data_IF_216514896546
#
_entry.id   IF_216514896546
#
_cell.length_a   1.000
_cell.length_b   1.000
_cell.length_c   1.000
_cell.angle_alpha   90.00
_cell.angle_beta   90.00
_cell.angle_gamma   90.00
#
_symmetry.space_group_name_H-M   'P 1'
#
loop_
_entity.id
_entity.type
_entity.pdbx_description
1 polymer ?
#
# COMPACT_ATOMS: atom_id res chain seq x y z
N UNK A 1 13.28 7.87 -32.81
CA UNK A 1 12.48 8.80 -32.12
C UNK A 1 12.41 7.69 -31.12
N UNK A 2 12.43 8.00 -29.61
CA UNK A 2 12.41 7.18 -28.86
C UNK A 2 10.70 7.06 -28.26
N UNK A 3 10.18 5.96 -28.64
CA UNK A 3 8.35 5.63 -28.72
C UNK A 3 7.92 5.95 -27.45
N UNK A 4 7.99 5.98 -26.17
CA UNK A 4 7.64 6.40 -25.37
C UNK A 4 7.32 7.98 -25.01
N UNK A 5 7.93 8.96 -25.63
CA UNK A 5 8.21 10.19 -25.38
C UNK A 5 7.03 10.71 -26.38
N UNK A 6 5.88 10.56 -27.06
CA UNK A 6 4.76 10.76 -27.92
C UNK A 6 3.76 10.72 -26.49
N UNK A 7 3.64 9.19 -26.40
CA UNK A 7 2.76 8.82 -24.96
C UNK A 7 2.53 10.02 -23.88
N UNK A 8 4.38 9.79 -23.54
CA UNK A 8 4.38 10.93 -21.90
C UNK A 8 4.15 12.05 -22.51
N UNK A 9 4.48 12.83 -23.88
CA UNK A 9 3.34 14.18 -23.83
C UNK A 9 2.11 14.24 -23.74
N UNK A 10 1.96 13.23 -24.44
CA UNK A 10 -0.16 13.62 -24.64
C UNK A 10 -0.52 13.08 -23.25
N UNK A 11 0.25 12.38 -22.49
CA UNK A 11 -0.84 12.39 -21.06
C UNK A 11 -0.40 13.59 -20.27
N UNK A 12 1.14 14.12 -20.56
CA UNK A 12 0.84 15.26 -19.69
C UNK A 12 0.43 16.44 -19.69
N UNK A 13 -0.35 16.55 -21.54
CA UNK A 13 -1.56 17.69 -21.52
C UNK A 13 -2.90 16.99 -21.10
N UNK A 14 -2.94 15.46 -20.96
CA UNK A 14 -4.40 15.29 -20.77
C UNK A 14 -4.52 15.97 -19.51
N UNK A 15 -3.48 15.18 -18.06
CA UNK A 15 -3.51 15.49 -17.01
C UNK A 15 -3.32 17.31 -16.63
N UNK A 16 -2.80 18.01 -17.42
CA UNK A 16 -3.01 19.47 -17.04
C UNK A 16 -4.78 19.90 -17.70
N UNK A 17 -5.10 19.07 -18.47
CA UNK A 17 -6.72 19.07 -18.98
C UNK A 17 -7.71 18.52 -18.10
N UNK A 18 -7.39 18.26 -17.11
CA UNK A 18 -7.92 17.38 -15.68
C UNK A 18 -8.61 15.80 -16.17
N UNK A 19 -7.83 15.61 -17.79
CA UNK A 19 -8.66 14.40 -18.16
C UNK A 19 -7.80 13.00 -17.86
N UNK A 20 -8.25 12.78 -16.65
CA UNK A 20 -7.34 11.73 -15.82
C UNK A 20 -7.49 9.99 -16.59
N UNK A 21 -8.43 9.76 -16.87
CA UNK A 21 -8.50 8.44 -17.67
C UNK A 21 -7.25 8.74 -18.81
N UNK A 22 -7.54 9.81 -19.82
CA UNK A 22 -6.72 9.48 -20.82
C UNK A 22 -5.24 9.57 -20.57
N UNK A 23 -5.07 10.33 -19.37
CA UNK A 23 -3.77 10.74 -18.74
C UNK A 23 -3.52 8.94 -18.04
N UNK A 24 -3.56 8.43 -17.22
CA UNK A 24 -3.51 6.62 -17.26
C UNK A 24 -3.58 6.43 -17.85
N UNK A 25 -4.00 6.17 -18.91
CA UNK A 25 -3.63 5.47 -20.36
C UNK A 25 -2.49 5.48 -21.19
N UNK A 26 -2.40 6.67 -21.53
CA UNK A 26 -1.06 7.35 -21.71
C UNK A 26 0.04 7.04 -21.08
N UNK A 27 0.21 7.33 -20.13
CA UNK A 27 1.38 6.85 -18.97
C UNK A 27 1.22 5.59 -19.20
N UNK A 28 0.53 4.29 -19.16
CA UNK A 28 0.59 3.16 -19.17
C UNK A 28 1.29 2.54 -20.77
N UNK A 29 0.54 3.12 -21.22
CA UNK A 29 1.45 3.21 -23.00
C UNK A 29 3.17 3.55 -22.71
N UNK A 30 3.05 4.58 -22.38
CA UNK A 30 4.83 5.18 -22.15
C UNK A 30 5.31 4.44 -21.61
N UNK A 31 5.15 3.56 -20.13
CA UNK A 31 5.99 2.72 -19.66
C UNK A 31 6.21 1.03 -20.52
N UNK A 32 5.26 0.90 -21.28
CA UNK A 32 5.76 -0.52 -22.27
C UNK A 32 6.39 -0.06 -23.62
N UNK A 33 6.44 1.66 -23.60
CA UNK A 33 7.68 1.76 -24.76
C UNK A 33 9.05 1.96 -24.14
N UNK A 34 9.14 2.09 -22.63
CA UNK A 34 10.21 2.69 -21.92
C UNK A 34 11.08 1.89 -21.71
N UNK A 35 12.44 1.92 -22.53
CA UNK A 35 13.42 1.14 -22.37
C UNK A 35 13.90 1.00 -20.72
N UNK A 36 14.07 -0.44 -20.34
CA UNK A 36 14.47 -0.93 -18.92
C UNK A 36 15.73 -0.08 -18.45
N UNK A 37 16.63 0.26 -19.48
CA UNK A 37 18.15 1.07 -18.96
C UNK A 37 17.51 2.21 -18.74
N UNK A 38 16.53 2.98 -18.95
CA UNK A 38 16.44 4.46 -18.61
C UNK A 38 15.69 4.41 -17.44
N UNK A 39 16.17 4.30 -16.61
CA UNK A 39 15.81 4.27 -15.20
C UNK A 39 14.85 5.74 -14.68
N UNK A 40 15.66 6.42 -15.12
CA UNK A 40 15.47 8.46 -14.45
C UNK A 40 14.26 8.45 -15.70
N UNK A 41 13.37 8.03 -16.79
CA UNK A 41 12.82 8.36 -17.28
C UNK A 41 11.25 7.22 -17.07
N UNK A 42 11.94 6.31 -16.81
CA UNK A 42 10.76 5.37 -16.33
C UNK A 42 10.52 5.87 -14.66
N UNK A 43 11.01 6.67 -14.03
CA UNK A 43 10.93 6.35 -13.00
C UNK A 43 10.08 7.90 -12.92
N UNK A 44 10.30 8.82 -13.48
CA UNK A 44 9.97 9.95 -14.09
C UNK A 44 8.28 9.70 -14.55
N UNK A 45 8.15 8.65 -15.77
CA UNK A 45 6.65 8.18 -16.17
C UNK A 45 5.65 7.63 -15.17
N UNK A 46 6.44 6.43 -14.30
CA UNK A 46 5.81 6.08 -12.83
C UNK A 46 4.98 7.63 -11.69
N UNK A 47 5.89 8.61 -11.39
CA UNK A 47 5.69 9.66 -10.99
C UNK A 47 4.59 10.03 -11.46
N UNK A 48 4.46 10.73 -12.77
CA UNK A 48 3.16 11.34 -13.33
C UNK A 48 1.87 10.45 -13.29
N UNK A 49 1.88 8.73 -14.06
CA UNK A 49 0.94 7.58 -13.41
C UNK A 49 0.51 7.75 -11.97
N UNK A 50 1.30 8.34 -11.00
CA UNK A 50 0.71 7.96 -9.39
C UNK A 50 -0.10 9.35 -9.54
N UNK A 51 0.61 10.63 -10.13
CA UNK A 51 -0.18 11.79 -10.01
C UNK A 51 -1.87 12.17 -10.62
N UNK A 52 -1.62 11.20 -11.64
CA UNK A 52 -3.18 10.77 -12.49
C UNK A 52 -4.30 10.02 -11.64
N UNK A 53 -2.79 9.21 -11.24
CA UNK A 53 -4.00 8.18 -10.28
C UNK A 53 -4.65 8.57 -9.06
N UNK A 54 -3.86 9.35 -8.16
CA UNK A 54 -4.00 10.50 -7.07
C UNK A 54 -5.23 11.32 -7.57
N UNK A 55 -5.46 11.58 -8.66
CA UNK A 55 -6.42 12.71 -8.76
C UNK A 55 -7.85 11.76 -9.43
N UNK A 56 -7.72 10.28 -9.47
CA UNK A 56 -8.61 9.40 -10.37
C UNK A 56 -9.17 9.23 -8.91
N UNK A 57 -9.03 9.73 -7.42
CA UNK A 57 -8.88 8.30 -6.53
C UNK A 57 -8.39 7.47 -6.05
N UNK A 58 -7.70 6.55 -7.15
CA UNK A 58 -7.42 5.82 -6.90
C UNK A 58 -5.30 5.63 -6.07
N UNK A 59 -6.47 6.09 -4.74
CA UNK A 59 -4.55 7.01 -4.10
C UNK A 59 -3.54 5.56 -3.77
N UNK A 60 -4.38 4.09 -3.50
CA UNK A 60 -3.64 3.32 -3.10
C UNK A 60 -2.35 2.69 -4.22
N UNK A 61 -3.29 2.91 -5.67
CA UNK A 61 -2.56 2.65 -6.79
C UNK A 61 -1.39 3.59 -6.70
N UNK A 62 -1.84 4.76 -6.87
CA UNK A 62 -0.65 6.16 -6.75
C UNK A 62 0.52 6.01 -6.19
N UNK A 63 0.19 5.01 -4.42
CA UNK A 63 0.91 5.17 -3.66
C UNK A 63 2.13 4.03 -4.07
N UNK A 64 2.03 3.14 -4.49
CA UNK A 64 2.57 2.13 -5.16
C UNK A 64 3.27 2.58 -6.26
N UNK A 65 2.18 3.43 -7.37
CA UNK A 65 3.54 4.17 -8.73
C UNK A 65 4.99 4.73 -8.32
N UNK A 66 4.31 5.94 -7.14
CA UNK A 66 5.81 6.46 -6.32
C UNK A 66 6.54 5.54 -5.39
N UNK A 67 6.03 4.87 -4.88
CA UNK A 67 7.44 3.58 -4.59
C UNK A 67 7.98 2.84 -5.40
N UNK A 68 7.57 2.85 -6.41
CA UNK A 68 7.52 2.08 -7.38
C UNK A 68 8.99 3.25 -8.20
N UNK A 69 9.00 3.82 -8.59
CA UNK A 69 9.20 5.16 -8.57
C UNK A 69 10.78 5.38 -8.25
N UNK A 70 10.42 5.31 -6.83
CA UNK A 70 11.56 5.24 -5.83
C UNK A 70 12.49 4.07 -5.73
N UNK A 71 12.46 2.81 -6.05
CA UNK A 71 12.86 2.30 -6.26
C UNK A 71 14.00 2.14 -7.42
N UNK A 72 13.57 2.72 -8.46
CA UNK A 72 14.46 3.21 -9.67
C UNK A 72 15.47 4.72 -9.80
N UNK A 73 15.10 5.48 -8.69
CA UNK A 73 16.31 6.89 -8.39
C UNK A 73 15.80 6.84 -7.15
N UNK A 74 17.06 6.59 -6.39
CA UNK A 74 17.57 7.05 -4.89
C UNK A 74 17.87 8.42 -4.53
N UNK A 75 18.51 9.17 -5.40
CA UNK A 75 18.34 10.62 -4.62
C UNK A 75 17.89 11.75 -6.25
N UNK A 76 17.82 13.17 -5.71
CA UNK A 76 17.72 14.08 -6.03
C UNK A 76 16.01 14.26 -6.20
N UNK A 77 15.84 15.30 -7.05
CA UNK A 77 14.63 16.06 -7.40
C UNK A 77 13.04 14.94 -7.10
N UNK A 78 13.61 13.98 -8.14
CA UNK A 78 12.60 12.71 -8.45
C UNK A 78 12.17 12.33 -6.96
N UNK A 79 12.76 12.12 -6.30
CA UNK A 79 13.14 11.14 -4.86
C UNK A 79 13.14 12.33 -4.11
N UNK A 80 13.15 13.65 -4.25
CA UNK A 80 12.84 14.64 -3.09
C UNK A 80 11.11 14.30 -2.95
N UNK A 81 10.64 14.77 -4.13
CA UNK A 81 9.13 14.59 -4.49
C UNK A 81 8.12 13.52 -3.72
N UNK A 82 8.91 12.30 -4.18
CA UNK A 82 8.02 11.11 -3.35
C UNK A 82 7.82 11.80 -2.07
N UNK A 83 9.15 12.24 -1.45
CA UNK A 83 8.82 12.36 0.51
C UNK A 83 7.64 13.36 0.66
N UNK A 84 6.61 13.93 -0.07
CA UNK A 84 5.82 14.94 -0.53
C UNK A 84 4.73 14.08 -0.35
N UNK A 85 4.40 13.48 -0.80
CA UNK A 85 2.87 12.47 -1.25
C UNK A 85 2.79 10.86 -0.51
N UNK A 86 4.16 10.52 0.21
CA UNK A 86 4.09 9.24 0.80
C UNK A 86 4.40 9.24 2.42
N UNK A 87 3.84 9.15 3.26
CA UNK A 87 4.30 8.72 4.40
C UNK A 87 4.72 8.13 5.21
N UNK A 88 5.60 7.83 6.61
CA UNK A 88 6.70 7.20 6.89
C UNK A 88 6.13 5.80 6.88
N UNK A 89 5.06 5.26 6.35
CA UNK A 89 4.29 4.03 6.68
C UNK A 89 4.27 3.24 4.76
N UNK A 90 4.71 4.30 4.04
CA UNK A 90 4.69 4.00 2.75
C UNK A 90 3.47 4.24 1.84
N UNK A 91 2.25 5.20 2.54
CA UNK A 91 0.79 4.86 2.43
C UNK A 91 0.53 6.64 2.12
N UNK A 92 0.07 6.85 1.31
CA UNK A 92 -0.26 8.25 0.68
C UNK A 92 -0.22 9.28 2.00
N UNK A 93 0.32 10.43 1.91
CA UNK A 93 0.59 11.77 3.30
C UNK A 93 -1.04 12.10 3.43
N UNK A 94 -1.48 11.93 4.34
CA UNK A 94 -2.06 12.82 4.75
C UNK A 94 -2.09 14.61 5.31
N UNK A 95 -3.09 15.14 5.60
CA UNK A 95 -2.88 16.37 6.31
C UNK A 95 -2.15 16.62 7.34
N UNK A 96 -2.27 15.54 7.89
CA UNK A 96 -2.22 15.43 9.48
C UNK A 96 -1.31 14.23 9.92
N UNK A 97 -0.04 14.17 10.63
CA UNK A 97 0.51 13.10 10.88
C UNK A 97 -0.72 12.14 11.82
N UNK A 98 -1.24 12.54 12.61
CA UNK A 98 -2.22 11.78 13.41
C UNK A 98 -2.87 11.13 12.72
N UNK A 99 -3.57 12.04 11.56
CA UNK A 99 -4.67 10.99 10.82
C UNK A 99 -3.40 9.94 9.70
N UNK A 100 -2.45 10.28 9.42
CA UNK A 100 -1.35 9.32 9.07
C UNK A 100 -1.20 7.83 9.58
N UNK A 101 -1.18 8.49 11.02
CA UNK A 101 -0.82 6.91 12.26
C UNK A 101 -2.20 6.37 12.25
N UNK A 102 -3.68 6.97 12.08
CA UNK A 102 -4.91 5.98 12.39
C UNK A 102 -4.89 5.39 11.34
N UNK A 103 -4.69 5.99 9.63
CA UNK A 103 -4.94 5.39 8.46
C UNK A 103 -4.08 4.33 8.23
N UNK A 104 -2.92 4.13 9.52
CA UNK A 104 -1.71 2.73 9.36
C UNK A 104 -2.21 1.91 10.38
N UNK A 105 -2.86 2.21 11.49
CA UNK A 105 -3.99 1.71 12.60
C UNK A 105 -4.76 0.86 11.88
N UNK A 106 -5.49 1.37 11.60
CA UNK A 106 -6.94 0.91 10.64
C UNK A 106 -6.47 0.19 9.60
N UNK A 107 -5.27 0.29 8.69
CA UNK A 107 -4.87 -0.91 7.73
C UNK A 107 -4.29 -2.30 8.47
N UNK A 108 -3.68 -1.72 9.36
CA UNK A 108 -2.94 -3.38 10.10
C UNK A 108 -4.06 -4.08 10.62
N UNK A 109 -5.35 -3.18 11.37
CA UNK A 109 -6.73 -4.14 12.02
C UNK A 109 -7.27 -4.50 10.77
N UNK A 110 -7.82 -3.81 9.85
CA UNK A 110 -8.19 -4.27 8.52
C UNK A 110 -7.57 -5.72 7.94
N UNK A 111 -6.36 -5.86 7.25
CA UNK A 111 -5.55 -6.81 7.17
C UNK A 111 -5.38 -7.70 8.05
N UNK A 112 -5.65 -7.98 9.47
CA UNK A 112 -5.54 -8.85 10.33
C UNK A 112 -6.73 -9.44 10.18
N UNK A 113 -7.87 -8.18 10.78
CA UNK A 113 -9.24 -9.04 10.36
C UNK A 113 -9.66 -10.01 9.03
N UNK A 114 -9.26 -9.41 7.76
CA UNK A 114 -9.38 -9.73 6.64
C UNK A 114 -8.22 -11.29 6.42
N UNK A 115 -7.12 -11.25 6.36
CA UNK A 115 -6.23 -12.26 7.03
C UNK A 115 -6.92 -14.01 7.74
N UNK A 116 -7.66 -13.47 8.47
CA UNK A 116 -8.36 -14.70 9.61
C UNK A 116 -9.66 -15.08 8.18
N UNK A 117 -10.26 -14.71 7.57
CA UNK A 117 -11.37 -15.12 6.51
C UNK A 117 -10.87 -15.26 5.33
N UNK A 118 -11.53 -16.41 5.13
CA UNK A 118 -10.93 -17.53 4.11
C UNK A 118 -11.15 -16.11 2.30
N UNK A 119 -12.24 -15.62 2.97
CA UNK A 119 -11.85 -15.00 1.47
C UNK A 119 -10.80 -13.28 1.15
N UNK A 120 -10.31 -13.30 2.36
CA UNK A 120 -10.14 -11.95 2.17
C UNK A 120 -10.76 -10.86 1.66
N UNK A 121 -11.72 -10.70 2.30
CA UNK A 121 -12.86 -9.54 1.52
C UNK A 121 -13.67 -9.60 2.33
N UNK A 122 -14.63 -8.55 2.91
CA UNK A 122 -15.95 -8.06 3.23
C UNK A 122 -16.78 -9.17 2.33
N UNK A 123 -17.97 -9.21 2.92
CA UNK A 123 -19.02 -9.68 2.79
C UNK A 123 -20.45 -8.64 2.62
N UNK A 124 -20.13 -7.73 3.17
CA UNK A 124 -21.23 -6.75 3.34
C UNK A 124 -20.52 -5.29 3.73
N UNK A 125 -21.33 -4.74 3.18
CA UNK A 125 -21.22 -3.31 4.22
C UNK A 125 -21.05 -2.93 5.40
N UNK A 126 -22.51 -3.59 5.63
CA UNK A 126 -22.50 -3.50 7.36
C UNK A 126 -21.36 -4.25 8.13
N UNK A 127 -20.89 -5.43 7.69
CA UNK A 127 -20.24 -6.25 8.17
C UNK A 127 -18.62 -4.92 8.14
N UNK A 128 -18.20 -4.45 6.95
CA UNK A 128 -17.13 -3.53 6.92
C UNK A 128 -17.33 -2.15 8.26
N UNK A 129 -18.78 -1.65 7.89
CA UNK A 129 -19.11 -0.45 8.78
C UNK A 129 -18.83 -1.03 10.82
N UNK A 130 -19.35 -2.73 10.86
CA UNK A 130 -18.85 -2.86 12.34
C UNK A 130 -17.98 -2.91 12.78
N UNK A 131 -16.73 -3.45 11.59
CA UNK A 131 -15.20 -3.38 11.80
C UNK A 131 -15.02 -2.16 11.92
N UNK A 132 -15.07 -1.19 11.25
CA UNK A 132 -14.33 0.00 11.12
C UNK A 132 -14.68 0.73 12.22
N UNK A 133 -15.74 0.65 12.85
CA UNK A 133 -16.47 1.35 14.16
C UNK A 133 -15.65 0.76 15.58
N UNK A 134 -15.22 -0.84 15.29
CA UNK A 134 -14.17 -1.24 16.20
C UNK A 134 -13.19 -0.93 16.33
N UNK A 135 -12.90 -0.37 15.32
CA UNK A 135 -11.34 -0.08 14.74
C UNK A 135 -11.20 1.59 15.43
N UNK A 136 -12.19 2.14 14.95
CA UNK A 136 -12.14 3.81 15.17
C UNK A 136 -12.32 3.60 17.21
N UNK A 137 -13.38 3.30 17.91
CA UNK A 137 -12.98 2.72 19.38
C UNK A 137 -11.89 2.43 19.76
N UNK A 138 -10.73 1.44 19.16
CA UNK A 138 -9.85 1.38 19.83
C UNK A 138 -8.92 2.28 19.57
N UNK A 139 -8.80 3.02 18.16
CA UNK A 139 -7.89 4.30 18.18
C UNK A 139 -8.22 5.24 18.98
N UNK A 140 -9.77 5.78 19.52
CA UNK A 140 -10.22 6.96 20.46
C UNK A 140 -9.04 6.33 21.80
N UNK A 141 -9.39 5.03 22.38
CA UNK A 141 -8.28 4.60 23.56
C UNK A 141 -6.73 4.82 23.13
N UNK A 142 -6.34 4.33 22.16
CA UNK A 142 -4.99 4.68 22.08
C UNK A 142 -4.47 6.37 21.98
N UNK A 143 -5.41 6.91 20.76
CA UNK A 143 -5.16 8.67 20.93
C UNK A 143 -5.28 9.60 21.98
N UNK A 144 -6.13 9.24 23.00
CA UNK A 144 -6.37 9.42 24.63
C UNK A 144 -4.85 9.20 25.11
N UNK A 145 -4.49 8.04 25.13
CA UNK A 145 -3.71 7.85 26.05
C UNK A 145 -1.98 8.67 25.88
N UNK A 146 -2.42 9.44 24.45
CA UNK A 146 -0.73 10.52 24.06
C UNK A 146 0.18 9.29 24.31
N UNK A 147 0.27 8.16 24.28
CA UNK A 147 1.51 7.50 23.95
C UNK A 147 2.52 7.08 22.92
N UNK A 148 1.83 7.66 21.34
CA UNK A 148 2.53 7.67 20.32
C UNK A 148 3.07 9.28 20.01
N UNK A 149 2.86 10.40 20.94
CA UNK A 149 3.55 11.23 20.53
C UNK A 149 5.21 11.31 20.50
N UNK A 150 5.80 10.44 21.82
CA UNK A 150 7.25 10.10 21.93
C UNK A 150 8.50 8.95 21.02
N UNK A 151 7.31 8.39 20.19
CA UNK A 151 7.37 6.89 19.91
C UNK A 151 7.76 6.96 18.07
N UNK A 152 8.86 6.40 17.72
CA UNK A 152 8.92 6.25 16.66
C UNK A 152 8.19 5.80 15.46
N UNK A 153 8.00 5.92 14.40
CA UNK A 153 7.02 5.01 13.86
C UNK A 153 7.15 3.84 13.41
N UNK A 154 8.38 2.96 13.98
CA UNK A 154 8.62 1.42 13.62
C UNK A 154 8.31 0.75 15.14
N UNK A 155 8.28 1.71 16.24
CA UNK A 155 7.59 1.47 17.63
C UNK A 155 5.94 1.77 17.32
N UNK A 156 5.60 2.89 17.07
CA UNK A 156 4.09 2.72 16.72
C UNK A 156 3.71 1.87 16.21
N UNK A 157 4.47 1.33 14.92
CA UNK A 157 3.65 0.02 14.07
C UNK A 157 3.65 -1.18 14.94
N UNK A 158 5.19 -1.63 15.96
CA UNK A 158 4.59 -2.75 16.43
C UNK A 158 3.58 -2.46 17.65
N UNK A 159 3.55 -1.22 18.14
CA UNK A 159 2.21 -1.16 18.93
C UNK A 159 0.57 -1.83 18.04
N UNK A 160 0.86 -0.59 17.64
CA UNK A 160 -0.61 -1.55 16.41
C UNK A 160 -0.54 -2.65 15.99
N UNK A 161 0.72 -3.49 15.63
CA UNK A 161 0.37 -5.05 15.56
C UNK A 161 0.16 -5.57 17.12
N UNK A 162 0.66 -5.26 18.06
CA UNK A 162 0.16 -5.48 19.49
C UNK A 162 -1.41 -5.62 19.51
N UNK A 163 -1.74 -4.72 19.28
CA UNK A 163 -3.55 -4.23 19.63
C UNK A 163 -4.14 -5.70 18.89
N UNK A 164 -4.80 -6.03 19.87
CA UNK A 164 -5.33 -7.75 19.89
C UNK A 164 -7.05 -6.41 19.59
N UNK A 165 -8.22 -6.78 18.70
CA UNK A 165 -8.97 -5.98 18.47
C UNK A 165 -9.94 -7.45 18.65
N UNK A 166 -11.10 -7.00 19.63
CA UNK A 166 -12.10 -8.20 19.44
C UNK A 166 -13.65 -7.82 18.49
N UNK A 167 -13.48 -8.26 17.42
CA UNK A 167 -14.29 -8.48 16.45
C UNK A 167 -15.59 -9.19 16.63
N UNK A 168 -16.60 -8.53 16.95
CA UNK A 168 -17.77 -10.03 16.79
C UNK A 168 -17.74 -10.94 15.62
N UNK A 169 -18.68 -11.80 16.24
CA UNK A 169 -18.20 -13.17 15.75
C UNK A 169 -19.35 -12.85 14.63
N UNK A 170 -19.04 -12.62 12.90
CA UNK A 170 -19.79 -12.53 11.85
C UNK A 170 -19.48 -13.35 11.05
N UNK A 171 -19.07 -14.70 11.48
CA UNK A 171 -19.41 -15.99 10.92
C UNK A 171 -20.41 -16.69 10.61
N UNK A 172 -21.59 -16.34 10.56
CA UNK A 172 -22.56 -17.07 10.21
C UNK A 172 -22.77 -18.00 8.69
N UNK A 173 -22.09 -17.07 7.66
CA UNK A 173 -21.92 -17.01 6.68
C UNK A 173 -20.87 -18.38 6.20
N UNK A 174 -19.58 -18.33 6.25
CA UNK A 174 -17.86 -18.34 6.48
C UNK A 174 -18.72 -19.62 7.23
N UNK A 175 -19.09 -20.23 7.71
CA UNK A 175 -19.67 -21.70 8.66
C UNK A 175 -20.36 -22.59 7.43
N UNK A 176 -20.80 -22.05 6.44
CA UNK A 176 -21.42 -22.47 4.99
C UNK A 176 -20.79 -22.41 3.63
N UNK A 177 -19.66 -21.96 4.57
CA UNK A 177 -18.69 -21.79 3.16
C UNK A 177 -17.98 -23.47 2.97
N UNK A 178 -18.03 -24.18 2.01
CA UNK A 178 -17.17 -25.41 1.68
C UNK A 178 -15.83 -25.39 2.21
N UNK A 179 -15.10 -26.05 3.21
CA UNK A 179 -14.03 -26.39 3.85
C UNK A 179 -13.32 -26.02 1.73
N UNK A 180 -12.61 -24.63 2.23
CA UNK A 180 -11.39 -24.63 0.95
C UNK A 180 -10.31 -25.10 1.91
N UNK A 181 -9.80 -26.47 1.10
CA UNK A 181 -8.72 -27.24 1.85
C UNK A 181 -7.37 -26.70 2.00
N UNK A 182 -6.78 -26.41 3.31
CA UNK A 182 -5.61 -25.66 3.64
C UNK A 182 -5.29 -26.02 2.64
N UNK A 183 -4.17 -24.95 1.75
CA UNK A 183 -3.18 -25.43 1.19
C UNK A 183 -2.35 -25.53 2.44
N UNK A 184 -1.37 -26.89 2.18
CA UNK A 184 -0.70 -26.97 3.39
C UNK A 184 0.49 -26.87 3.02
N UNK A 185 0.98 -25.66 2.35
CA UNK A 185 1.96 -25.24 2.19
C UNK A 185 3.28 -25.84 3.36
N UNK A 186 4.18 -26.26 3.31
CA UNK A 186 5.33 -26.42 4.29
C UNK A 186 6.46 -25.37 3.96
N UNK A 187 5.99 -24.18 4.77
CA UNK A 187 6.94 -23.07 4.76
C UNK A 187 8.54 -23.48 5.53
N UNK A 188 8.78 -24.01 5.80
CA UNK A 188 9.76 -24.93 6.56
C UNK A 188 10.84 -25.25 5.45
N UNK A 189 10.96 -25.33 4.25
CA UNK A 189 12.26 -24.91 3.22
C UNK A 189 12.82 -23.79 3.40
N UNK A 190 13.58 -23.74 4.80
CA UNK A 190 15.02 -23.37 5.27
C UNK A 190 15.44 -23.56 3.80
N UNK A 191 15.73 -22.55 3.12
CA UNK A 191 17.82 -22.06 2.53
C UNK A 191 18.18 -21.89 3.46
N UNK A 192 19.82 -22.13 3.57
CA UNK A 192 20.90 -22.08 4.40
C UNK A 192 21.49 -20.63 3.82
N UNK A 193 20.80 -19.11 5.22
CA UNK A 193 20.81 -18.19 4.86
C UNK A 193 19.58 -17.41 5.83
N UNK A 194 20.17 -17.25 6.98
CA UNK A 194 19.54 -16.29 7.73
C UNK A 194 18.45 -15.15 7.51
N UNK A 195 16.62 -15.45 7.43
CA UNK A 195 15.91 -14.68 7.00
C UNK A 195 16.50 -13.54 8.06
N UNK A 196 17.04 -12.44 7.38
CA UNK A 196 17.21 -11.42 7.59
C UNK A 196 16.13 -10.75 8.70
N UNK A 197 16.20 -10.39 10.13
CA UNK A 197 15.15 -10.24 10.93
C UNK A 197 14.74 -8.74 10.51
N UNK A 198 14.63 -7.68 8.98
CA UNK A 198 15.07 -7.08 8.99
C UNK A 198 13.63 -5.87 9.86
N UNK A 199 14.13 -5.06 10.41
CA UNK A 199 13.53 -3.92 11.49
C UNK A 199 12.90 -2.92 10.66
N UNK A 200 11.66 -2.86 10.76
CA UNK A 200 10.93 -1.72 9.60
C UNK A 200 12.03 -0.57 9.66
N UNK A 201 13.01 -0.17 10.33
CA UNK A 201 13.87 1.21 9.92
C UNK A 201 15.10 0.92 9.20
N UNK A 202 15.36 -0.43 9.05
CA UNK A 202 16.66 -0.99 8.45
C UNK A 202 16.20 -0.73 7.01
N UNK A 203 17.48 -0.20 6.14
CA UNK A 203 17.50 0.30 4.64
C UNK A 203 17.04 -1.09 3.97
N UNK A 204 15.87 -0.92 3.02
CA UNK A 204 15.19 -1.79 2.33
C UNK A 204 15.92 -2.68 1.14
N UNK A 205 16.37 -4.05 1.15
CA UNK A 205 17.07 -5.04 0.51
C UNK A 205 16.78 -4.77 -0.99
N UNK A 206 15.74 -4.08 -1.55
CA UNK A 206 15.54 -3.56 -2.89
C UNK A 206 16.14 -2.35 -3.58
N UNK A 207 16.71 -1.70 -2.59
CA UNK A 207 18.12 -0.94 -3.29
C UNK A 207 17.33 0.07 -3.39
N UNK A 208 16.01 0.60 -2.36
CA UNK A 208 15.58 1.87 -2.92
C UNK A 208 15.83 3.50 -2.43
N UNK A 209 16.55 2.73 -1.20
CA UNK A 209 17.71 3.80 -0.58
C UNK A 209 16.54 4.40 0.65
N UNK A 210 15.30 3.46 1.63
CA UNK A 210 13.82 3.84 1.74
C UNK A 210 14.18 2.53 2.69
N UNK A 211 14.36 3.03 4.62
CA UNK A 211 13.56 2.10 5.37
C UNK A 211 12.43 0.70 4.55
N UNK A 212 12.55 -0.24 5.54
CA UNK A 212 11.76 -1.53 4.95
C UNK A 212 10.17 -1.08 4.91
N UNK A 213 10.12 -0.26 6.35
CA UNK A 213 8.33 -0.17 6.82
C UNK A 213 7.90 1.17 5.85
N UNK A 214 8.73 1.26 4.51
CA UNK A 214 8.08 2.42 3.81
C UNK A 214 8.23 1.96 2.14
N UNK A 215 9.10 1.16 1.69
CA UNK A 215 9.39 0.52 0.37
C UNK A 215 8.28 -1.13 0.18
N UNK A 216 9.35 -1.72 0.63
CA UNK A 216 8.54 -3.59 0.32
C UNK A 216 7.95 -3.85 1.60
N UNK A 217 8.42 -3.80 2.75
CA UNK A 217 7.48 -4.30 4.13
C UNK A 217 6.03 -3.28 4.69
N UNK A 218 6.35 -2.14 3.64
CA UNK A 218 4.81 -1.03 4.04
C UNK A 218 3.60 -1.33 4.16
N UNK A 219 2.92 -1.16 4.75
CA UNK A 219 1.66 -0.88 5.04
C UNK A 219 0.60 -0.29 3.69
N UNK A 220 0.26 -1.42 3.23
CA UNK A 220 -1.20 -1.03 2.20
C UNK A 220 -2.16 -0.83 3.32
N UNK A 221 -3.13 0.44 2.56
CA UNK A 221 -3.99 1.04 2.79
C UNK A 221 -5.23 0.05 2.94
N UNK A 222 -6.77 -0.06 2.93
CA UNK A 222 -7.52 -0.46 3.09
C UNK A 222 -7.90 -0.92 1.86
N UNK A 223 -7.76 -0.06 1.20
CA UNK A 223 -8.49 -0.06 -0.16
C UNK A 223 -7.59 -1.09 -1.00
N UNK A 224 -5.95 -0.74 -1.13
CA UNK A 224 -5.47 -1.26 -1.44
C UNK A 224 -5.62 -3.13 -1.31
N UNK A 225 -5.64 -3.53 -0.19
CA UNK A 225 -5.99 -4.85 1.01
C UNK A 225 -7.27 -5.76 -0.17
N UNK A 226 -8.32 -4.76 -0.04
CA UNK A 226 -9.88 -5.05 -0.69
C UNK A 226 -9.43 -5.65 -2.00
N UNK A 227 -8.23 -4.99 -2.58
CA UNK A 227 -8.61 -4.87 -4.15
C UNK A 227 -7.09 -6.32 -4.68
N UNK A 228 -6.27 -6.19 -3.41
CA UNK A 228 -5.16 -8.04 -4.26
C UNK A 228 -5.60 -8.84 -4.01
N UNK A 229 -6.22 -9.28 -3.57
CA UNK A 229 -6.88 -11.01 -3.81
C UNK A 229 -7.37 -10.89 -5.42
N UNK A 230 -7.21 -12.41 -5.98
CA UNK A 230 -6.97 -11.91 -7.04
C UNK A 230 -8.50 -12.86 -7.29
N UNK A 231 -9.57 -12.72 -8.33
CA UNK A 231 -10.85 -13.36 -8.63
C UNK A 231 -10.17 -15.30 -8.82
N UNK A 232 -10.36 -15.87 -7.95
CA UNK A 232 -10.39 -17.06 -8.20
C UNK A 232 -11.03 -17.34 -9.80
N UNK A 233 -10.61 -17.09 -11.04
CA UNK A 233 -11.19 -17.76 -12.33
C UNK A 233 -11.23 -19.56 -12.01
N UNK A 234 -12.35 -19.89 -11.87
CA UNK A 234 -12.73 -21.53 -12.02
C UNK A 234 -11.78 -21.45 -13.42
N UNK A 235 -10.97 -23.03 -13.12
CA UNK A 235 -10.48 -23.39 -14.63
C UNK A 235 -11.04 -25.28 -14.22
#
# INVERSE_FOLDING_TARGET
>A
MNLWYGPFKRGRKALAKHKTTIAVREFRAALEYCPVKASREMARILFYLGLALDRSGQSGLAAKSWVNARKLVRSGHLAAMYSRWINDYGMRKTGSPLLDDYRAFQSIQVFHYLSKRGAGRFCSEAERDVVYTVIEDAWKLIAKSRILTSLSCSQKISIFKKAKLDFPYMYAEDLLQSDCEPIVGNFKGKRPGVPLRLSGDDSCPCGSGLPFRQCCGRIYSCVEQEHTTPHHYER
#
